data_IF_110718094412
#
_entry.id   IF_110718094412
#
_cell.length_a   1.000
_cell.length_b   1.000
_cell.length_c   1.000
_cell.angle_alpha   90.00
_cell.angle_beta   90.00
_cell.angle_gamma   90.00
#
_symmetry.space_group_name_H-M   'P 1'
#
loop_
_entity.id
_entity.type
_entity.pdbx_description
1 polymer ?
#
# COMPACT_ATOMS: atom_id res chain seq x y z
N UNK A 1 -8.40 57.39 32.78
CA UNK A 1 -6.54 57.27 32.44
C UNK A 1 -6.41 56.55 31.06
N UNK A 2 -5.89 57.94 30.17
CA UNK A 2 -5.74 57.01 28.70
C UNK A 2 -4.28 56.48 28.80
N UNK A 3 -4.20 55.48 28.83
CA UNK A 3 -2.38 55.37 28.56
C UNK A 3 -2.15 55.73 26.94
N UNK A 4 -1.45 56.63 26.78
CA UNK A 4 -0.79 56.95 25.50
C UNK A 4 0.45 56.33 25.58
N UNK A 5 -0.01 55.10 24.18
CA UNK A 5 1.17 54.48 24.10
C UNK A 5 2.03 55.00 22.60
N UNK A 6 2.78 55.67 22.98
CA UNK A 6 3.77 55.86 22.27
C UNK A 6 3.92 55.48 20.37
N UNK A 7 3.96 55.99 19.60
CA UNK A 7 3.97 55.64 18.23
C UNK A 7 4.85 53.90 17.86
N UNK A 8 5.80 54.62 18.59
CA UNK A 8 6.99 53.50 18.26
C UNK A 8 6.26 52.04 18.75
N UNK A 9 5.92 52.02 20.37
CA UNK A 9 5.31 51.07 20.77
C UNK A 9 3.90 50.68 19.64
N UNK A 10 3.16 51.78 19.00
CA UNK A 10 2.38 50.81 18.05
C UNK A 10 2.74 50.10 17.01
N UNK A 11 3.80 51.02 16.74
CA UNK A 11 4.82 50.21 15.43
C UNK A 11 4.98 49.18 15.76
N UNK A 12 5.61 48.39 16.62
CA UNK A 12 6.60 47.55 17.27
C UNK A 12 5.16 46.09 17.46
N UNK A 13 3.52 46.55 17.76
CA UNK A 13 2.88 45.87 18.42
C UNK A 13 2.19 45.27 16.66
N UNK A 14 2.22 46.42 15.74
CA UNK A 14 2.12 46.05 14.58
C UNK A 14 2.93 45.00 13.29
N UNK A 15 4.16 45.30 13.90
CA UNK A 15 5.22 44.66 13.31
C UNK A 15 5.30 43.26 13.68
N UNK A 16 4.93 43.47 15.56
CA UNK A 16 4.98 42.01 15.89
C UNK A 16 3.63 41.03 15.51
N UNK A 17 2.41 42.05 15.44
CA UNK A 17 1.26 41.18 14.89
C UNK A 17 1.29 40.87 13.20
N UNK A 18 2.06 41.69 12.92
CA UNK A 18 2.41 41.12 11.14
C UNK A 18 3.48 39.87 11.13
N UNK A 19 4.66 39.96 11.89
CA UNK A 19 5.38 38.50 12.19
C UNK A 19 4.42 37.78 12.64
N UNK A 20 3.32 37.43 13.65
CA UNK A 20 2.87 36.91 14.00
C UNK A 20 1.88 36.03 13.10
N UNK A 21 1.07 37.36 12.13
CA UNK A 21 0.51 36.46 11.03
C UNK A 21 0.80 36.09 9.94
N UNK A 22 2.39 36.11 9.66
CA UNK A 22 3.41 35.59 8.67
C UNK A 22 3.72 34.20 9.14
N UNK A 23 4.07 34.00 10.87
CA UNK A 23 4.60 33.23 11.20
C UNK A 23 3.20 31.84 11.28
N UNK A 24 1.94 32.50 11.78
CA UNK A 24 0.57 31.70 11.52
C UNK A 24 0.23 30.93 9.98
N UNK A 25 0.52 32.07 9.56
CA UNK A 25 0.50 31.75 7.74
C UNK A 25 1.40 30.82 7.36
N UNK A 26 2.33 31.01 8.01
CA UNK A 26 4.54 29.62 7.64
C UNK A 26 3.60 28.63 8.61
N UNK A 27 3.09 28.74 9.31
CA UNK A 27 2.70 27.16 10.16
C UNK A 27 1.47 26.57 9.55
N UNK A 28 0.50 26.86 8.76
CA UNK A 28 -0.52 26.85 7.94
C UNK A 28 -0.26 26.45 6.50
N UNK A 29 0.65 26.21 6.70
CA UNK A 29 1.95 25.75 5.14
C UNK A 29 0.99 24.76 4.51
N UNK A 30 0.49 24.19 3.58
CA UNK A 30 0.12 22.80 2.96
C UNK A 30 1.38 22.24 2.51
N UNK A 31 2.43 23.18 3.03
CA UNK A 31 3.73 22.05 2.31
C UNK A 31 4.15 20.91 3.68
N UNK A 32 4.63 20.95 4.94
CA UNK A 32 4.94 19.95 5.43
C UNK A 32 3.96 18.98 5.80
N UNK A 33 2.63 19.14 5.47
CA UNK A 33 1.15 18.28 5.69
C UNK A 33 1.71 17.67 4.45
N UNK A 34 1.74 18.06 3.20
CA UNK A 34 1.77 17.11 1.77
C UNK A 34 3.24 16.35 2.40
N UNK A 35 4.15 16.65 2.73
CA UNK A 35 5.97 15.98 3.30
C UNK A 35 5.38 15.13 3.70
N UNK A 36 4.73 15.07 4.83
CA UNK A 36 4.18 14.18 5.71
C UNK A 36 3.69 12.94 4.94
N UNK A 37 2.52 13.46 4.17
CA UNK A 37 1.61 12.07 3.39
C UNK A 37 2.66 11.67 2.16
N UNK A 38 3.48 12.10 1.72
CA UNK A 38 4.44 12.05 0.32
C UNK A 38 5.35 10.63 1.54
N UNK A 39 5.85 10.68 2.57
CA UNK A 39 6.87 10.02 3.36
C UNK A 39 6.10 9.17 3.73
N UNK A 40 4.84 8.75 4.54
CA UNK A 40 4.13 8.65 4.32
C UNK A 40 3.59 7.24 3.42
N UNK A 41 3.03 7.78 1.96
CA UNK A 41 3.04 7.26 0.77
C UNK A 41 3.89 5.79 0.28
N UNK A 42 5.09 6.48 0.66
CA UNK A 42 6.74 6.11 -0.02
C UNK A 42 6.82 4.74 1.36
N UNK A 43 6.82 5.06 2.66
CA UNK A 43 6.88 3.61 3.16
C UNK A 43 5.44 2.74 3.34
N UNK A 44 4.22 2.79 2.86
CA UNK A 44 3.58 2.01 2.27
C UNK A 44 3.75 1.76 1.09
N UNK A 45 4.43 2.35 0.03
CA UNK A 45 4.89 1.40 -1.19
C UNK A 45 5.83 0.46 -0.83
N UNK A 46 6.72 0.78 -0.19
CA UNK A 46 7.69 -0.47 0.45
C UNK A 46 6.99 -1.45 1.33
N UNK A 47 6.16 -1.21 2.23
CA UNK A 47 5.43 -2.08 2.73
C UNK A 47 4.85 -3.14 2.20
N UNK A 48 3.75 -2.35 0.73
CA UNK A 48 3.28 -2.92 -0.29
C UNK A 48 4.18 -4.16 -1.12
N UNK A 49 5.55 -3.79 -1.41
CA UNK A 49 6.39 -4.48 -1.96
C UNK A 49 6.54 -5.75 -1.33
N UNK A 50 7.09 -5.65 0.05
CA UNK A 50 7.40 -6.61 0.93
C UNK A 50 6.01 -8.21 1.04
N UNK A 51 4.74 -7.13 1.35
CA UNK A 51 3.51 -7.82 1.12
C UNK A 51 3.55 -8.92 -0.44
N UNK A 52 3.85 -7.97 -1.49
CA UNK A 52 4.04 -8.65 -2.85
C UNK A 52 4.25 -9.81 -3.26
N UNK A 53 5.64 -9.85 -2.18
CA UNK A 53 6.62 -11.16 -2.19
C UNK A 53 6.60 -11.81 -1.44
N UNK A 54 5.72 -11.73 -0.38
CA UNK A 54 5.60 -12.32 0.65
C UNK A 54 4.50 -13.39 0.08
N UNK A 55 3.20 -12.40 -0.37
CA UNK A 55 2.22 -13.05 -0.93
C UNK A 55 2.50 -14.37 -2.18
N UNK A 56 3.80 -13.75 -2.89
CA UNK A 56 4.40 -14.95 -3.83
C UNK A 56 4.62 -15.98 -3.39
N UNK A 57 5.76 -16.26 -2.47
CA UNK A 57 5.83 -16.96 -1.55
C UNK A 57 5.02 -17.70 -1.02
N UNK A 58 4.18 -17.04 -0.90
CA UNK A 58 2.91 -18.29 -0.09
C UNK A 58 2.06 -18.79 -1.09
N UNK A 59 1.92 -18.43 -2.02
CA UNK A 59 0.79 -19.05 -3.27
C UNK A 59 2.13 -20.53 -3.98
N UNK A 60 3.24 -20.08 -3.85
CA UNK A 60 4.31 -20.59 -5.12
C UNK A 60 4.68 -22.31 -3.96
N UNK A 61 4.68 -22.35 -2.53
CA UNK A 61 4.15 -23.10 -1.27
C UNK A 61 2.50 -23.75 -1.70
N UNK A 62 1.91 -22.93 -1.56
CA UNK A 62 0.57 -23.97 -1.59
C UNK A 62 0.58 -24.27 -2.66
N UNK A 63 1.18 -24.17 -4.08
CA UNK A 63 0.88 -24.89 -5.31
C UNK A 63 1.74 -26.06 -5.28
N UNK A 64 3.04 -25.65 -4.25
CA UNK A 64 4.25 -26.83 -4.03
C UNK A 64 3.15 -28.36 -3.32
N UNK A 65 2.61 -27.56 -1.99
CA UNK A 65 2.10 -28.71 -1.67
C UNK A 65 0.85 -29.42 -1.89
N UNK A 66 -0.04 -28.34 -2.67
CA UNK A 66 -1.07 -29.29 -3.98
C UNK A 66 -0.45 -30.36 -4.67
N UNK A 67 0.35 -29.65 -5.58
CA UNK A 67 0.89 -30.94 -6.22
C UNK A 67 1.78 -31.87 -5.88
N UNK A 68 2.25 -31.89 -4.88
CA UNK A 68 2.68 -33.14 -3.71
C UNK A 68 1.50 -33.75 -3.62
N UNK A 69 0.50 -33.43 -3.17
CA UNK A 69 -1.06 -33.99 -2.29
C UNK A 69 -1.35 -34.85 -4.05
N UNK A 70 -1.71 -34.27 -4.84
CA UNK A 70 -2.06 -34.63 -6.59
C UNK A 70 -1.35 -36.07 -6.97
N UNK A 71 0.31 -35.86 -6.62
CA UNK A 71 1.40 -36.49 -6.60
C UNK A 71 0.90 -37.96 -6.28
N UNK A 72 0.16 -37.74 -4.75
CA UNK A 72 0.18 -38.82 -4.14
C UNK A 72 -0.91 -39.77 -4.68
N UNK A 73 -1.88 -38.95 -4.95
CA UNK A 73 -3.42 -39.28 -5.46
C UNK A 73 -3.43 -40.04 -6.54
N UNK A 74 -2.29 -39.30 -7.48
CA UNK A 74 -1.90 -40.34 -8.97
C UNK A 74 -1.03 -41.42 -8.68
N UNK A 75 -0.34 -41.53 -7.80
CA UNK A 75 -0.11 -42.69 -7.50
C UNK A 75 -0.57 -43.78 -6.82
N UNK A 76 -1.89 -43.65 -5.92
CA UNK A 76 -2.25 -44.47 -5.67
C UNK A 76 -3.65 -45.08 -6.98
N UNK A 77 -3.89 -44.01 -7.60
CA UNK A 77 -5.17 -44.00 -8.79
C UNK A 77 -3.68 -44.94 -9.86
N UNK A 78 -2.71 -44.93 -9.67
CA UNK A 78 -1.98 -46.01 -10.95
C UNK A 78 -1.87 -47.61 -9.91
N UNK A 79 -1.95 -47.33 -8.64
CA UNK A 79 -1.85 -49.01 -7.72
C UNK A 79 -0.49 -49.01 -6.98
N UNK A 80 0.21 -47.77 -7.42
CA UNK A 80 1.25 -47.86 -6.23
C UNK A 80 0.66 -47.81 -4.70
N UNK A 81 1.49 -48.71 -4.10
CA UNK A 81 1.12 -48.26 -2.29
C UNK A 81 1.70 -47.14 -1.52
N UNK A 82 0.86 -46.07 -1.95
CA UNK A 82 0.99 -45.07 -0.92
C UNK A 82 0.15 -44.87 0.64
N UNK A 83 0.85 -44.76 1.55
CA UNK A 83 0.62 -44.66 3.12
C UNK A 83 -0.59 -43.90 3.14
N UNK A 84 -2.15 -44.26 3.50
CA UNK A 84 -3.14 -43.45 3.49
C UNK A 84 -2.82 -42.23 4.80
N UNK A 85 -2.02 -42.14 5.56
CA UNK A 85 -1.54 -41.00 6.32
C UNK A 85 -0.97 -40.26 5.52
N UNK A 86 0.23 -40.15 4.69
CA UNK A 86 1.06 -39.54 4.27
C UNK A 86 -0.14 -38.46 3.42
N UNK A 87 -1.47 -39.38 2.14
CA UNK A 87 -2.54 -38.78 1.90
C UNK A 87 -3.12 -37.37 2.42
N UNK A 88 -3.74 -38.47 3.71
CA UNK A 88 -4.29 -37.75 4.63
C UNK A 88 -3.59 -36.01 4.72
N UNK A 89 -2.50 -36.23 5.24
CA UNK A 89 -1.41 -35.19 5.88
C UNK A 89 -1.00 -33.89 4.77
N UNK A 90 -0.87 -34.61 3.63
CA UNK A 90 0.03 -33.99 2.15
C UNK A 90 -2.08 -33.20 2.21
N UNK A 91 -2.88 -33.55 2.06
CA UNK A 91 -4.50 -33.32 1.88
C UNK A 91 -4.80 -31.91 2.58
N UNK A 92 -4.53 -32.39 4.40
CA UNK A 92 -4.68 -30.84 5.22
C UNK A 92 -3.44 -29.80 4.82
N UNK A 93 -1.97 -30.10 4.82
CA UNK A 93 -1.26 -28.97 4.30
C UNK A 93 -1.43 -28.12 3.13
N UNK A 94 -2.07 -28.99 1.86
CA UNK A 94 -2.43 -28.08 1.29
C UNK A 94 -3.97 -27.53 1.03
N UNK A 95 -4.25 -27.97 1.92
CA UNK A 95 -5.76 -27.15 2.42
C UNK A 95 -5.40 -26.05 3.38
N UNK A 96 -5.02 -26.18 4.14
CA UNK A 96 -4.36 -25.16 5.46
C UNK A 96 -3.62 -23.77 4.36
N UNK A 97 -2.46 -24.57 3.19
CA UNK A 97 -1.77 -23.34 2.87
C UNK A 97 -2.86 -22.36 1.87
N UNK A 98 -3.68 -23.13 0.73
CA UNK A 98 -4.39 -22.28 0.11
C UNK A 98 -5.06 -21.91 1.13
N UNK A 99 -5.76 -21.78 1.80
CA UNK A 99 -6.73 -20.95 2.63
C UNK A 99 -5.87 -20.06 3.53
N UNK A 100 -4.88 -19.81 3.54
CA UNK A 100 -4.21 -19.04 4.18
C UNK A 100 -3.42 -18.13 3.32
N UNK A 101 -3.44 -18.66 1.97
CA UNK A 101 -2.53 -17.59 0.83
C UNK A 101 -3.74 -17.10 0.63
N UNK A 102 -5.27 -17.38 0.17
CA UNK A 102 -6.45 -16.74 0.16
C UNK A 102 -6.61 -15.74 0.95
N UNK A 103 -6.36 -15.93 2.05
CA UNK A 103 -6.67 -14.86 3.74
C UNK A 103 -5.80 -13.36 2.54
N UNK A 104 -4.41 -14.04 2.77
CA UNK A 104 -3.67 -12.84 2.64
C UNK A 104 -3.56 -12.30 1.37
N UNK A 105 -3.82 -12.81 0.46
CA UNK A 105 -4.54 -12.25 -1.09
C UNK A 105 -5.55 -11.11 -0.92
N UNK A 106 -6.67 -11.55 0.04
CA UNK A 106 -8.20 -10.37 0.46
C UNK A 106 -6.95 -8.94 1.21
N UNK A 107 -6.25 -9.65 2.00
CA UNK A 107 -5.95 -8.36 2.77
C UNK A 107 -4.84 -7.58 1.95
N UNK A 108 -4.01 -8.35 0.96
CA UNK A 108 -3.33 -7.38 0.33
C UNK A 108 -4.31 -6.76 -0.68
N UNK A 109 -5.07 -6.95 -1.30
CA UNK A 109 -6.13 -6.33 -2.11
C UNK A 109 -6.92 -5.20 -1.32
N UNK A 110 -7.17 -5.60 -0.27
CA UNK A 110 -7.41 -4.50 0.52
C UNK A 110 -6.85 -3.43 1.15
N UNK A 111 -5.46 -3.65 1.58
CA UNK A 111 -4.48 -2.67 1.53
C UNK A 111 -3.81 -2.21 0.25
N UNK A 112 -4.00 -2.72 -1.02
CA UNK A 112 -4.11 -1.81 -2.20
C UNK A 112 -4.84 -0.78 -2.62
N UNK A 113 -6.36 -0.94 -1.85
CA UNK A 113 -7.69 -0.47 -2.55
C UNK A 113 -6.93 0.99 -1.07
N UNK A 114 -6.98 0.69 -0.12
CA UNK A 114 -6.57 2.19 0.52
C UNK A 114 -5.07 2.94 0.28
N UNK A 115 -4.25 2.11 -0.21
CA UNK A 115 -3.33 2.92 -0.79
C UNK A 115 -3.55 3.60 -2.25
N UNK A 116 -4.54 3.19 -3.28
CA UNK A 116 -5.10 3.83 -4.53
C UNK A 116 -5.93 5.36 -4.18
N UNK A 117 -6.64 4.93 -3.07
CA UNK A 117 -7.07 5.96 -2.70
C UNK A 117 -5.94 7.36 -2.06
N UNK A 118 -5.16 6.70 -1.01
CA UNK A 118 -4.49 8.07 -0.58
C UNK A 118 -3.49 8.39 -1.94
N UNK A 119 -3.19 7.68 -2.75
CA UNK A 119 -2.78 8.14 -4.05
C UNK A 119 -3.40 8.88 -4.91
N UNK A 120 -4.83 8.66 -5.29
CA UNK A 120 -5.79 9.87 -5.48
C UNK A 120 -6.01 11.13 -4.86
N UNK A 121 -6.16 11.22 -3.48
CA UNK A 121 -5.84 12.43 -2.34
C UNK A 121 -5.25 12.96 -2.36
N UNK A 122 -4.12 12.53 -2.70
CA UNK A 122 -2.34 12.79 -3.02
C UNK A 122 -2.41 13.84 -4.34
N UNK A 123 -3.05 13.09 -5.48
CA UNK A 123 -3.21 13.62 -6.52
C UNK A 123 -3.73 15.08 -6.75
N UNK A 124 -5.40 14.77 -6.12
CA UNK A 124 -6.11 15.83 -5.63
C UNK A 124 -5.30 17.26 -5.11
N UNK A 125 -4.70 16.69 -4.08
CA UNK A 125 -3.89 17.77 -2.86
C UNK A 125 -3.01 18.85 -3.78
N UNK A 126 -2.34 18.30 -4.64
CA UNK A 126 -1.57 18.67 -5.43
C UNK A 126 -1.78 19.68 -6.78
N UNK A 127 -3.02 19.46 -7.53
CA UNK A 127 -3.41 20.01 -8.14
C UNK A 127 -4.09 21.64 -7.71
N UNK A 128 -4.74 21.09 -6.26
CA UNK A 128 -5.30 21.89 -5.69
C UNK A 128 -4.31 23.43 -5.26
N UNK A 129 -2.61 23.08 -4.89
CA UNK A 129 -2.24 23.63 -4.35
C UNK A 129 -1.38 24.02 -5.44
N UNK A 130 -1.42 25.14 -6.53
CA UNK A 130 -0.15 25.89 -7.91
C UNK A 130 0.53 26.36 -6.60
N UNK A 131 1.13 26.49 -5.74
CA UNK A 131 2.10 27.44 -5.30
C UNK A 131 3.16 27.20 -4.89
N UNK A 132 2.79 25.78 -4.76
CA UNK A 132 3.97 24.47 -4.39
C UNK A 132 5.38 25.16 -4.76
N UNK A 133 6.59 24.75 -3.95
CA UNK A 133 7.55 24.87 -4.72
C UNK A 133 8.12 24.18 -6.04
N UNK A 134 8.35 24.41 -6.63
CA UNK A 134 9.21 23.37 -7.96
C UNK A 134 9.40 22.08 -7.43
N UNK A 135 10.44 22.13 -7.14
CA UNK A 135 11.49 20.65 -6.68
C UNK A 135 10.30 19.85 -5.50
N UNK A 136 9.44 20.53 -4.90
CA UNK A 136 8.31 19.89 -3.94
C UNK A 136 7.64 19.17 -5.01
N UNK A 137 7.36 19.81 -6.17
CA UNK A 137 6.05 19.47 -7.48
C UNK A 137 6.41 18.09 -7.81
N UNK A 138 7.85 18.14 -8.45
CA UNK A 138 8.58 17.50 -9.05
C UNK A 138 8.82 15.68 -8.31
N UNK A 139 8.95 16.57 -6.98
CA UNK A 139 9.15 15.01 -5.88
C UNK A 139 8.09 14.37 -5.82
N UNK A 140 6.89 15.06 -5.39
CA UNK A 140 5.45 14.17 -6.01
C UNK A 140 5.05 13.58 -7.15
N UNK A 141 5.06 13.93 -8.28
CA UNK A 141 4.94 13.66 -9.26
C UNK A 141 6.00 12.48 -9.42
N UNK A 142 7.05 12.32 -9.67
CA UNK A 142 7.75 11.39 -9.17
C UNK A 142 7.64 9.86 -8.55
N UNK A 143 6.99 10.36 -6.57
CA UNK A 143 6.46 9.42 -5.96
C UNK A 143 5.06 8.79 -6.90
N UNK A 144 4.08 9.57 -7.43
CA UNK A 144 2.67 9.17 -7.80
C UNK A 144 2.99 8.17 -9.23
N UNK A 145 3.93 8.43 -10.10
CA UNK A 145 4.76 7.81 -11.09
C UNK A 145 5.01 6.54 -10.59
N UNK A 146 5.93 6.56 -9.80
CA UNK A 146 6.06 5.44 -8.95
C UNK A 146 4.99 4.51 -8.37
N UNK A 147 4.09 4.87 -7.68
CA UNK A 147 2.34 4.19 -7.27
C UNK A 147 2.00 3.69 -8.44
N UNK A 148 1.76 4.58 -9.42
CA UNK A 148 1.15 4.24 -10.40
C UNK A 148 1.65 2.84 -11.27
N UNK A 149 2.81 2.69 -11.25
CA UNK A 149 3.86 1.34 -11.99
C UNK A 149 3.63 0.34 -11.17
N UNK A 150 3.42 0.57 -9.53
CA UNK A 150 3.17 -0.79 -9.08
C UNK A 150 1.66 -0.66 -8.64
N UNK A 151 0.85 0.02 -9.00
CA UNK A 151 -0.74 -1.07 -9.31
C UNK A 151 -0.77 -1.27 -10.43
N UNK A 152 0.15 -1.36 -11.70
CA UNK A 152 -0.02 -2.11 -12.83
C UNK A 152 0.58 -3.34 -12.49
N UNK A 153 1.64 -3.23 -11.52
CA UNK A 153 2.28 -4.45 -11.28
C UNK A 153 1.45 -5.48 -10.51
N UNK A 154 0.88 -4.86 -9.28
CA UNK A 154 -0.63 -5.31 -8.61
C UNK A 154 -1.41 -6.09 -9.28
N UNK A 155 -1.93 -5.11 -10.02
CA UNK A 155 -3.08 -5.76 -11.27
C UNK A 155 -2.31 -6.92 -11.97
N UNK A 156 -1.43 -7.05 -12.27
CA UNK A 156 -0.64 -8.06 -13.23
C UNK A 156 -0.78 -9.95 -12.23
N UNK A 157 -0.52 -9.25 -10.91
CA UNK A 157 0.00 -10.19 -10.34
C UNK A 157 -1.33 -10.72 -9.74
N UNK A 158 -1.98 -10.30 -9.22
CA UNK A 158 -3.82 -10.49 -8.43
C UNK A 158 -4.88 -10.22 -8.97
N UNK A 159 -4.49 -10.07 -10.76
CA UNK A 159 -5.73 -10.07 -11.49
C UNK A 159 -5.78 -11.28 -12.03
N UNK A 160 -4.36 -11.75 -12.26
CA UNK A 160 -4.26 -13.08 -13.49
C UNK A 160 -5.24 -13.54 -12.98
N UNK A 161 -5.91 -14.60 -14.07
CA UNK A 161 -6.61 -15.54 -13.60
C UNK A 161 -6.58 -17.18 -13.78
N UNK A 162 -5.30 -17.47 -13.69
CA UNK A 162 -5.28 -18.39 -13.23
C UNK A 162 -5.04 -18.25 -11.49
N UNK A 163 -5.42 -16.82 -10.55
CA UNK A 163 -5.02 -17.05 -9.30
C UNK A 163 -6.85 -16.73 -9.25
N UNK A 164 -7.59 -16.96 -9.87
CA UNK A 164 -9.10 -16.99 -9.28
C UNK A 164 -9.82 -17.54 -8.91
N UNK A 165 -9.08 -18.53 -8.97
CA UNK A 165 -9.88 -19.74 -8.44
C UNK A 165 -11.01 -20.37 -8.66
N UNK A 166 -11.04 -20.09 -9.68
CA UNK A 166 -12.37 -21.27 -10.67
C UNK A 166 -12.76 -22.12 -9.92
N UNK A 167 -13.56 -22.75 -9.97
CA UNK A 167 -14.07 -24.35 -9.21
C UNK A 167 -13.00 -25.02 -10.15
N UNK A 168 -12.46 -26.38 -10.31
CA UNK A 168 -12.40 -27.11 -11.19
C UNK A 168 -12.79 -27.65 -11.97
N UNK A 169 -12.49 -27.56 -13.44
CA UNK A 169 -13.70 -27.91 -14.51
C UNK A 169 -14.45 -29.27 -14.03
N UNK A 170 -15.62 -29.19 -14.04
CA UNK A 170 -16.57 -30.41 -14.13
C UNK A 170 -16.48 -31.18 -14.95
#
# INVERSE_FOLDING_TARGET
>A
MACDFSPICRILLLAAAICAIRVCSASASAVPVLRARLVQLRARQEAMNVNIELSRYQMETAQELMNRYKDLVEREQRGDTVPFREVVLAAKDAFEAQRKAAKERRLTRKALGEYLEQVRGLQAGLTRHQNLPIRFRQQAETELEQAKEMQKLYIRTFDSDELRGGPPPR
#
